data_IF_925583207955
#
_entry.id   IF_925583207955
#
_cell.length_a   1.000
_cell.length_b   1.000
_cell.length_c   1.000
_cell.angle_alpha   90.00
_cell.angle_beta   90.00
_cell.angle_gamma   90.00
#
_symmetry.space_group_name_H-M   'P 1'
#
loop_
_entity.id
_entity.type
_entity.pdbx_description
1 polymer ?
#
# COMPACT_ATOMS: atom_id res chain seq x y z
N UNK A 1 -11.21 -3.19 -22.81
CA UNK A 1 -10.42 -4.73 -22.37
C UNK A 1 -9.63 -4.69 -23.92
N UNK A 2 -8.20 -4.90 -23.18
CA UNK A 2 -7.36 -5.52 -24.45
C UNK A 2 -7.47 -7.28 -24.76
N UNK A 3 -7.68 -7.42 -26.14
CA UNK A 3 -7.71 -8.66 -26.24
C UNK A 3 -6.83 -9.83 -25.82
N UNK A 4 -7.18 -10.75 -25.15
CA UNK A 4 -6.73 -11.51 -24.41
C UNK A 4 -4.91 -12.33 -25.47
N UNK A 5 -5.17 -12.68 -26.36
CA UNK A 5 -4.59 -13.22 -27.58
C UNK A 5 -3.39 -11.68 -27.39
N UNK A 6 -3.65 -10.85 -28.24
CA UNK A 6 -2.72 -9.45 -28.07
C UNK A 6 -2.40 -9.29 -26.49
N UNK A 7 -3.16 -9.31 -25.17
CA UNK A 7 -2.06 -9.03 -24.44
C UNK A 7 -1.23 -10.45 -24.24
N UNK A 8 -1.26 -11.59 -24.35
CA UNK A 8 -0.30 -12.35 -24.28
C UNK A 8 1.01 -12.09 -24.82
N UNK A 9 0.69 -12.16 -26.32
CA UNK A 9 1.53 -11.60 -27.19
C UNK A 9 2.86 -10.13 -26.75
N UNK A 10 1.93 -9.36 -26.74
CA UNK A 10 2.62 -7.80 -25.48
C UNK A 10 3.24 -8.17 -24.50
N UNK A 11 3.03 -9.50 -23.25
CA UNK A 11 3.78 -9.48 -22.50
C UNK A 11 5.09 -10.65 -22.48
N UNK A 12 5.06 -11.10 -23.79
CA UNK A 12 6.28 -12.18 -24.31
C UNK A 12 7.10 -10.85 -24.96
N UNK A 13 6.62 -9.53 -25.31
CA UNK A 13 7.74 -8.66 -25.48
C UNK A 13 8.33 -8.10 -24.71
N UNK A 14 7.09 -7.65 -23.40
CA UNK A 14 7.70 -6.92 -22.22
C UNK A 14 8.47 -7.59 -21.61
N UNK A 15 8.25 -9.40 -21.50
CA UNK A 15 9.39 -10.08 -20.58
C UNK A 15 10.46 -10.20 -21.11
N UNK A 16 10.82 -10.23 -22.30
CA UNK A 16 12.24 -10.16 -23.39
C UNK A 16 12.36 -8.70 -23.25
N UNK A 17 11.98 -7.47 -23.10
CA UNK A 17 12.65 -5.75 -22.88
C UNK A 17 13.24 -5.50 -21.37
N UNK A 18 12.47 -6.70 -20.27
CA UNK A 18 13.01 -6.37 -18.89
C UNK A 18 13.93 -7.91 -18.51
N UNK A 19 14.68 -8.20 -19.62
CA UNK A 19 15.74 -9.55 -19.47
C UNK A 19 14.94 -10.62 -18.98
N UNK A 20 13.74 -11.00 -19.16
CA UNK A 20 13.38 -12.59 -18.84
C UNK A 20 13.56 -13.19 -20.18
N UNK A 21 13.89 -14.81 -19.83
CA UNK A 21 13.91 -15.93 -20.40
C UNK A 21 12.59 -16.77 -20.70
N UNK A 22 12.18 -17.00 -22.10
CA UNK A 22 10.69 -17.44 -22.42
C UNK A 22 11.01 -18.35 -23.12
N UNK A 23 9.77 -19.19 -22.23
CA UNK A 23 9.84 -20.50 -22.82
C UNK A 23 8.30 -20.85 -23.43
N UNK A 24 7.64 -20.73 -24.26
CA UNK A 24 6.81 -21.04 -24.57
C UNK A 24 6.04 -22.04 -25.29
N UNK A 25 5.19 -22.70 -24.57
CA UNK A 25 4.78 -24.40 -24.58
C UNK A 25 3.25 -24.20 -25.16
N UNK A 26 2.43 -23.55 -25.74
CA UNK A 26 1.12 -24.01 -26.34
C UNK A 26 -0.07 -22.94 -25.52
N UNK A 27 0.03 -23.14 -24.06
CA UNK A 27 -1.00 -22.65 -23.82
C UNK A 27 -0.50 -22.87 -21.73
N UNK A 28 1.08 -22.23 -22.47
CA UNK A 28 1.82 -22.40 -21.27
C UNK A 28 2.78 -21.75 -21.55
N UNK A 29 3.37 -20.50 -20.34
CA UNK A 29 4.21 -19.65 -20.62
C UNK A 29 4.77 -19.47 -19.48
N UNK A 30 6.38 -20.26 -19.72
CA UNK A 30 7.77 -19.76 -18.70
C UNK A 30 8.25 -18.82 -18.49
N UNK A 31 8.78 -18.63 -17.74
CA UNK A 31 9.35 -16.64 -17.77
C UNK A 31 10.76 -17.02 -16.53
N UNK A 32 11.79 -17.07 -16.95
CA UNK A 32 12.94 -17.34 -15.81
C UNK A 32 13.83 -15.86 -15.52
N UNK A 33 14.04 -15.71 -14.92
CA UNK A 33 15.31 -14.62 -14.54
C UNK A 33 15.83 -14.93 -12.89
N UNK A 34 16.99 -14.87 -13.59
CA UNK A 34 18.13 -15.16 -11.91
C UNK A 34 17.37 -16.26 -11.19
N UNK A 35 17.12 -16.25 -10.21
CA UNK A 35 16.60 -17.65 -9.57
C UNK A 35 14.92 -17.95 -9.35
N UNK A 36 14.35 -16.78 -9.93
CA UNK A 36 12.73 -16.76 -10.24
C UNK A 36 12.77 -16.95 -11.65
N UNK A 37 11.16 -18.06 -11.20
CA UNK A 37 10.69 -18.90 -12.35
C UNK A 37 9.18 -17.99 -12.27
N UNK A 38 8.47 -17.96 -12.75
CA UNK A 38 6.62 -17.77 -13.01
C UNK A 38 6.66 -18.30 -14.15
N UNK A 39 5.08 -19.40 -14.16
CA UNK A 39 4.18 -19.65 -14.62
C UNK A 39 3.35 -19.28 -15.18
N UNK A 40 2.76 -19.16 -16.20
CA UNK A 40 1.68 -18.30 -17.01
C UNK A 40 1.00 -19.42 -17.63
N UNK A 41 -0.31 -19.90 -17.19
CA UNK A 41 -0.91 -21.07 -18.09
C UNK A 41 -2.11 -20.36 -18.38
N UNK A 42 -3.12 -20.79 -19.63
CA UNK A 42 -3.64 -19.95 -20.41
C UNK A 42 -4.91 -20.47 -20.79
N UNK A 43 -6.17 -20.51 -20.90
CA UNK A 43 -6.86 -21.10 -21.71
C UNK A 43 -7.17 -21.25 -22.82
N UNK A 44 -8.17 -21.95 -23.86
CA UNK A 44 -8.25 -21.73 -25.21
C UNK A 44 -8.04 -20.31 -25.93
N UNK A 45 -8.61 -19.56 -25.04
CA UNK A 45 -9.17 -18.09 -25.76
C UNK A 45 -7.75 -16.80 -25.38
N UNK A 46 -6.82 -17.92 -24.83
CA UNK A 46 -5.25 -17.14 -24.36
C UNK A 46 -5.60 -16.27 -23.00
N UNK A 47 -6.81 -16.43 -21.85
CA UNK A 47 -7.24 -16.07 -20.93
C UNK A 47 -6.27 -16.80 -19.85
N UNK A 48 -5.50 -15.88 -18.64
CA UNK A 48 -4.97 -16.51 -17.59
C UNK A 48 -5.42 -17.40 -16.74
N UNK A 49 -5.45 -18.86 -16.86
CA UNK A 49 -6.34 -19.42 -15.94
C UNK A 49 -5.25 -19.81 -14.71
N UNK A 50 -3.95 -19.86 -14.95
CA UNK A 50 -3.10 -20.43 -13.66
C UNK A 50 -2.31 -19.36 -13.67
N UNK A 51 -1.76 -18.84 -12.47
CA UNK A 51 -0.09 -17.83 -12.38
C UNK A 51 0.56 -18.37 -11.46
N UNK A 52 1.51 -19.02 -11.09
CA UNK A 52 2.73 -19.27 -9.96
C UNK A 52 3.56 -18.43 -10.12
N UNK A 53 4.66 -18.18 -8.78
CA UNK A 53 5.63 -17.83 -8.99
C UNK A 53 6.81 -18.30 -7.98
N UNK A 54 7.55 -19.08 -8.47
CA UNK A 54 8.60 -19.58 -7.33
C UNK A 54 9.99 -18.85 -7.32
N UNK A 55 10.42 -18.65 -6.08
CA UNK A 55 11.53 -17.75 -5.56
C UNK A 55 12.77 -18.80 -4.40
N UNK A 56 13.47 -18.33 -4.49
CA UNK A 56 14.85 -18.99 -3.34
C UNK A 56 14.19 -18.62 -2.22
N UNK A 57 14.52 -19.37 -1.44
CA UNK A 57 13.96 -18.96 0.00
C UNK A 57 12.40 -18.39 0.37
N UNK A 58 11.71 -18.34 -0.43
CA UNK A 58 10.04 -18.02 -0.21
C UNK A 58 9.13 -18.83 -0.69
N UNK A 59 7.92 -19.07 -0.14
CA UNK A 59 6.80 -19.49 -0.55
C UNK A 59 6.49 -19.53 -1.48
N UNK A 60 5.76 -20.77 -2.28
CA UNK A 60 5.18 -19.87 -4.06
C UNK A 60 4.18 -19.39 -3.77
N UNK A 61 3.61 -18.23 -4.56
CA UNK A 61 2.72 -17.92 -4.99
C UNK A 61 2.24 -18.08 -6.15
N UNK A 62 0.71 -18.36 -6.31
CA UNK A 62 -0.10 -19.31 -6.79
C UNK A 62 -1.44 -18.79 -6.68
N UNK A 63 -1.87 -18.24 -7.78
CA UNK A 63 -3.15 -17.35 -8.19
C UNK A 63 -4.15 -18.94 -9.41
N UNK A 64 -5.43 -19.00 -9.06
CA UNK A 64 -6.20 -19.64 -10.06
C UNK A 64 -7.05 -18.65 -10.95
N UNK A 65 -7.51 -19.11 -11.62
CA UNK A 65 -8.39 -18.48 -13.05
C UNK A 65 -10.01 -17.27 -12.21
N UNK A 66 -10.05 -18.01 -10.72
CA UNK A 66 -10.94 -17.20 -10.30
C UNK A 66 -10.24 -16.07 -9.40
N UNK A 67 -9.10 -16.19 -8.83
CA UNK A 67 -8.42 -14.78 -8.95
C UNK A 67 -8.10 -13.48 -9.59
N UNK A 68 -8.53 -12.51 -8.87
CA UNK A 68 -8.87 -11.33 -9.69
C UNK A 68 -7.25 -10.28 -10.00
N UNK A 69 -7.59 -10.12 -11.35
CA UNK A 69 -5.96 -9.20 -11.46
C UNK A 69 -4.90 -10.18 -12.26
N UNK A 70 -5.00 -11.39 -12.49
CA UNK A 70 -4.18 -12.16 -12.82
C UNK A 70 -2.87 -11.73 -13.99
N UNK A 71 -3.41 -10.91 -14.80
CA UNK A 71 -2.99 -9.78 -16.40
C UNK A 71 -1.72 -8.81 -15.74
N UNK A 72 -2.40 -8.01 -14.89
CA UNK A 72 -1.64 -7.18 -14.08
C UNK A 72 -0.99 -7.83 -13.12
N UNK A 73 -1.50 -8.46 -12.11
CA UNK A 73 -0.02 -9.60 -11.83
C UNK A 73 0.86 -9.95 -12.59
N UNK A 74 1.30 -10.79 -13.43
CA UNK A 74 2.09 -11.23 -14.26
C UNK A 74 2.67 -10.37 -14.89
N UNK A 75 2.37 -8.74 -15.42
CA UNK A 75 3.04 -7.80 -15.28
C UNK A 75 3.49 -7.13 -14.79
N UNK A 76 3.38 -6.89 -13.40
CA UNK A 76 4.17 -6.61 -11.98
C UNK A 76 5.06 -7.50 -12.17
N UNK A 77 5.02 -8.64 -11.97
CA UNK A 77 6.04 -9.63 -11.72
C UNK A 77 7.40 -9.73 -12.61
N UNK A 78 6.86 -9.56 -14.12
CA UNK A 78 7.88 -9.04 -15.45
C UNK A 78 8.95 -7.91 -15.01
N UNK A 79 8.02 -7.11 -14.84
CA UNK A 79 8.73 -5.52 -15.02
C UNK A 79 9.06 -5.00 -13.46
N UNK A 80 8.39 -5.57 -12.98
CA UNK A 80 8.59 -5.18 -11.52
C UNK A 80 8.19 -3.50 -10.81
N UNK A 81 6.74 -3.34 -11.93
CA UNK A 81 6.18 -1.75 -11.96
C UNK A 81 4.79 -2.48 -11.85
N UNK A 82 3.80 -1.94 -11.07
CA UNK A 82 2.38 -1.55 -11.23
C UNK A 82 2.14 -1.26 -13.15
N UNK A 83 1.39 -2.10 -13.73
CA UNK A 83 0.80 -1.77 -15.06
C UNK A 83 0.11 -0.37 -15.18
N UNK A 84 0.18 0.35 -15.45
CA UNK A 84 -0.39 1.77 -15.15
C UNK A 84 -2.08 2.01 -15.76
N UNK A 85 -3.12 0.87 -15.73
CA UNK A 85 -3.79 0.51 -16.55
C UNK A 85 -4.78 -0.09 -15.40
N UNK A 86 -4.63 -0.16 -14.24
CA UNK A 86 -6.34 -0.08 -13.29
C UNK A 86 -6.05 0.88 -12.98
N UNK A 87 -6.85 2.27 -13.15
CA UNK A 87 -7.76 3.21 -12.85
C UNK A 87 -6.81 4.11 -12.38
N UNK A 88 -6.04 5.34 -12.91
CA UNK A 88 -5.72 6.81 -12.83
C UNK A 88 -5.15 7.06 -11.23
N UNK A 89 -4.07 5.96 -10.84
CA UNK A 89 -3.19 6.30 -9.83
C UNK A 89 -2.21 7.00 -9.67
N UNK A 90 -1.53 8.20 -10.43
CA UNK A 90 -0.37 8.80 -11.02
C UNK A 90 -0.70 10.02 -10.22
N UNK A 91 -1.47 10.29 -8.80
CA UNK A 91 -1.87 11.50 -8.39
C UNK A 91 -1.71 11.53 -6.71
N UNK A 92 -1.48 10.35 -6.08
CA UNK A 92 -1.91 10.28 -4.51
C UNK A 92 -1.14 11.21 -3.90
N UNK A 93 0.38 10.73 -4.56
CA UNK A 93 1.31 11.33 -3.92
C UNK A 93 1.92 12.45 -4.30
N UNK A 94 1.23 12.77 -5.54
CA UNK A 94 1.77 13.98 -5.98
C UNK A 94 1.81 15.55 -5.62
N UNK A 95 2.25 16.17 -5.19
CA UNK A 95 2.14 17.40 -4.61
C UNK A 95 2.64 17.33 -2.89
N UNK A 96 2.60 16.08 -2.69
CA UNK A 96 2.91 15.90 -0.76
C UNK A 96 4.32 15.28 -0.53
N UNK A 97 4.68 16.89 0.13
CA UNK A 97 6.04 16.49 1.08
C UNK A 97 6.00 15.17 1.99
N UNK A 98 6.49 14.32 1.16
CA UNK A 98 6.58 13.07 1.95
C UNK A 98 8.85 13.11 2.44
N UNK A 99 8.31 12.22 4.10
CA UNK A 99 9.38 12.04 4.66
C UNK A 99 9.84 10.76 4.75
N UNK A 100 10.63 10.04 4.85
CA UNK A 100 11.18 8.69 5.03
C UNK A 100 12.21 8.53 6.44
N UNK A 101 11.86 7.43 7.35
CA UNK A 101 12.92 6.91 8.46
C UNK A 101 14.47 7.00 7.56
N UNK A 102 15.87 7.17 8.28
CA UNK A 102 16.72 7.82 6.89
C UNK A 102 17.68 6.76 8.09
N UNK A 103 17.60 6.01 9.12
CA UNK A 103 18.11 4.95 9.01
C UNK A 103 18.63 3.82 8.40
N UNK A 104 19.70 3.38 7.84
CA UNK A 104 19.99 2.20 6.73
C UNK A 104 19.45 1.10 7.25
N UNK A 105 18.31 0.94 6.22
CA UNK A 105 18.51 -0.15 5.07
C UNK A 105 17.51 -0.71 4.05
N UNK A 106 15.95 -0.06 4.31
CA UNK A 106 15.05 0.14 3.33
C UNK A 106 13.47 0.43 4.10
N UNK A 107 13.51 1.73 3.61
CA UNK A 107 12.38 2.42 3.86
C UNK A 107 11.25 1.62 2.73
N UNK A 108 9.85 1.92 3.52
CA UNK A 108 8.79 1.50 2.32
C UNK A 108 8.87 3.07 1.30
N UNK A 109 8.75 2.56 -0.23
CA UNK A 109 8.74 3.20 -0.89
C UNK A 109 6.61 3.77 -0.57
N UNK A 110 6.03 4.53 -1.20
CA UNK A 110 4.81 4.50 -0.80
C UNK A 110 4.23 4.07 -1.36
N UNK A 111 4.33 3.51 -3.19
CA UNK A 111 3.64 3.07 -3.58
C UNK A 111 3.77 1.28 -3.19
N UNK A 112 4.82 0.61 -2.89
CA UNK A 112 5.22 -0.34 -2.31
C UNK A 112 3.93 -0.59 -1.16
N UNK A 113 4.11 0.21 -0.35
CA UNK A 113 3.41 0.19 0.92
C UNK A 113 1.23 0.14 0.34
N UNK A 114 1.38 0.65 -0.30
CA UNK A 114 0.07 0.60 -1.15
C UNK A 114 -0.47 -0.87 -1.83
N UNK A 115 0.40 -1.35 -2.11
CA UNK A 115 0.66 -2.72 -3.13
C UNK A 115 0.45 -3.19 -2.15
N UNK A 116 1.47 -3.26 -1.06
CA UNK A 116 1.60 -4.52 0.08
C UNK A 116 0.10 -4.90 0.86
N UNK A 117 -1.08 -4.24 0.67
CA UNK A 117 -1.81 -4.30 0.93
C UNK A 117 -2.59 -5.36 0.20
N UNK A 118 -2.83 -6.18 1.05
CA UNK A 118 -3.68 -7.27 -0.71
C UNK A 118 -5.10 -7.36 -0.42
N UNK A 119 -5.76 -7.49 1.16
CA UNK A 119 -7.32 -6.93 0.90
C UNK A 119 -8.12 -5.79 0.30
N UNK A 120 -8.74 -6.51 -0.80
CA UNK A 120 -9.04 -5.13 -1.26
C UNK A 120 -9.98 -3.59 -1.11
N UNK A 121 -10.69 -4.51 0.43
CA UNK A 121 -11.84 -3.71 1.08
C UNK A 121 -10.47 -2.30 1.85
N UNK A 122 -9.40 -3.15 2.35
CA UNK A 122 -8.54 -2.04 2.68
C UNK A 122 -7.69 -1.69 2.15
N UNK A 123 -7.26 -1.90 1.05
CA UNK A 123 -6.83 -0.90 0.21
C UNK A 123 -7.77 -0.29 -0.73
N UNK A 124 -9.06 0.13 -0.54
CA UNK A 124 -10.04 0.92 -1.18
C UNK A 124 -9.91 1.72 0.52
N UNK A 125 -10.03 1.72 1.18
CA UNK A 125 -9.75 2.30 2.79
C UNK A 125 -8.81 3.27 2.65
N UNK A 126 -7.27 3.01 2.13
CA UNK A 126 -6.41 3.50 2.16
C UNK A 126 -5.98 4.57 1.06
N UNK A 127 -6.57 4.00 -0.07
CA UNK A 127 -6.72 4.92 -1.24
C UNK A 127 -7.51 5.87 -1.43
N UNK A 128 -8.80 5.82 -0.55
CA UNK A 128 -9.72 6.86 0.05
C UNK A 128 -9.00 7.67 1.39
N UNK A 129 -8.36 7.36 2.14
CA UNK A 129 -7.36 8.13 2.58
C UNK A 129 -6.61 9.16 1.81
N UNK A 130 -5.84 8.76 1.25
CA UNK A 130 -4.68 9.11 0.79
C UNK A 130 -5.30 10.29 -0.39
N UNK A 131 -6.45 10.11 -0.91
CA UNK A 131 -7.36 11.16 -1.66
C UNK A 131 -7.55 12.03 -0.85
N UNK A 132 -7.87 12.12 0.49
CA UNK A 132 -8.16 13.28 1.46
C UNK A 132 -7.10 14.13 1.83
N UNK A 133 -5.65 13.30 2.23
CA UNK A 133 -4.34 13.72 2.18
C UNK A 133 -3.97 14.67 0.84
N UNK A 134 -4.34 13.89 -0.10
CA UNK A 134 -3.86 14.64 -1.53
C UNK A 134 -5.05 16.48 -1.68
N UNK A 135 -5.75 16.10 -1.43
CA UNK A 135 -7.17 17.09 -1.22
C UNK A 135 -6.53 18.23 -0.33
N UNK A 136 -5.89 17.70 0.92
CA UNK A 136 -5.65 18.77 1.94
C UNK A 136 -4.73 19.43 1.83
N UNK A 137 -3.59 18.87 1.27
CA UNK A 137 -2.31 19.37 0.30
C UNK A 137 -2.59 20.39 -0.40
N UNK A 138 -3.17 20.78 -0.92
CA UNK A 138 -3.71 21.60 -1.56
C UNK A 138 -4.48 23.01 -1.06
N UNK A 139 -4.50 23.32 0.46
CA UNK A 139 -4.90 23.96 1.07
C UNK A 139 -3.85 24.78 1.99
N UNK A 140 -3.95 25.44 2.68
CA UNK A 140 -2.87 26.57 3.42
C UNK A 140 -2.17 25.44 4.37
N UNK A 141 -0.82 24.76 4.76
CA UNK A 141 -0.56 24.59 5.78
C UNK A 141 -0.35 25.19 6.82
N UNK A 142 -0.79 24.20 8.16
CA UNK A 142 -0.68 24.67 9.54
C UNK A 142 0.57 24.43 10.34
N UNK A 143 1.35 23.43 9.38
CA UNK A 143 2.46 23.68 10.30
C UNK A 143 3.74 23.33 8.92
N UNK A 144 5.13 22.97 9.18
CA UNK A 144 6.00 23.04 8.23
C UNK A 144 6.83 21.73 8.03
N UNK A 145 6.20 20.43 8.77
CA UNK A 145 6.45 19.34 8.90
C UNK A 145 6.94 17.95 7.65
N UNK A 146 5.75 17.28 7.25
CA UNK A 146 5.37 16.44 6.47
C UNK A 146 4.02 16.42 5.92
N UNK A 147 3.25 15.54 5.11
CA UNK A 147 1.95 14.90 5.05
C UNK A 147 1.79 13.81 5.47
N UNK A 148 3.43 12.88 5.08
CA UNK A 148 3.15 11.40 5.19
C UNK A 148 4.41 11.21 5.86
N UNK A 149 4.86 10.27 6.54
CA UNK A 149 6.31 9.80 7.12
C UNK A 149 6.11 7.94 6.46
N UNK A 150 7.33 7.60 6.04
CA UNK A 150 7.13 6.30 5.95
C UNK A 150 8.25 5.70 6.61
N UNK A 151 8.20 4.62 7.51
CA UNK A 151 8.86 3.83 8.73
C UNK A 151 9.46 2.92 7.45
N UNK A 152 10.62 1.85 7.95
CA UNK A 152 11.63 0.87 7.38
C UNK A 152 11.36 -0.14 7.17
N UNK A 153 11.18 -1.04 6.65
CA UNK A 153 10.91 -2.56 6.49
C UNK A 153 11.50 -3.35 7.77
N UNK A 154 10.94 -4.58 8.01
CA UNK A 154 9.53 -5.10 7.54
C UNK A 154 8.33 -4.64 8.13
N UNK A 155 8.77 -3.82 10.26
CA UNK A 155 7.82 -3.36 11.00
C UNK A 155 7.26 -2.12 10.88
N UNK A 156 7.70 -0.82 10.19
CA UNK A 156 7.58 0.46 9.95
C UNK A 156 6.39 0.72 9.35
N UNK A 157 5.60 1.83 9.86
CA UNK A 157 4.11 2.26 9.29
C UNK A 157 4.76 3.62 8.67
N UNK A 158 3.13 3.62 7.82
CA UNK A 158 2.74 4.92 7.16
C UNK A 158 2.11 6.04 7.84
N UNK A 159 2.77 7.05 8.77
CA UNK A 159 1.99 8.00 9.33
C UNK A 159 1.91 9.25 8.82
N UNK A 160 0.66 9.29 9.23
CA UNK A 160 -0.37 10.83 8.54
C UNK A 160 -0.10 11.86 9.26
N UNK A 161 0.12 13.26 8.68
CA UNK A 161 0.46 14.21 9.09
C UNK A 161 -0.93 16.03 8.36
N UNK A 162 -1.97 15.37 9.27
CA UNK A 162 -3.26 16.48 8.63
C UNK A 162 -2.39 17.91 8.67
N UNK A 163 -2.87 18.69 7.44
CA UNK A 163 -2.07 19.94 7.55
C UNK A 163 -0.75 20.38 7.79
N UNK A 164 0.36 18.94 7.59
CA UNK A 164 1.71 19.11 7.90
C UNK A 164 2.32 19.71 9.34
N UNK A 165 1.26 19.70 10.29
CA UNK A 165 1.11 19.65 11.72
C UNK A 165 2.74 18.52 12.34
N UNK A 166 3.12 18.66 13.75
CA UNK A 166 3.96 18.40 13.90
C UNK A 166 3.98 17.11 14.78
N UNK A 167 2.30 16.79 15.48
CA UNK A 167 2.29 15.52 15.53
C UNK A 167 1.05 14.72 14.63
N UNK A 168 1.74 13.29 14.20
CA UNK A 168 0.77 12.75 13.72
C UNK A 168 -0.59 12.28 14.61
N UNK A 169 -1.66 11.84 14.44
CA UNK A 169 -2.88 11.63 15.63
C UNK A 169 -2.75 9.86 15.18
N UNK A 170 -2.56 9.26 13.98
CA UNK A 170 -2.20 7.80 14.22
C UNK A 170 -1.38 7.03 13.04
N UNK A 171 -1.43 5.78 12.80
CA UNK A 171 -0.75 5.41 11.48
C UNK A 171 -0.59 4.32 11.56
N UNK A 172 -0.42 3.44 10.04
CA UNK A 172 -0.61 2.57 9.22
C UNK A 172 0.37 1.53 9.46
N UNK A 173 0.02 0.23 9.61
CA UNK A 173 1.39 -0.89 8.83
C UNK A 173 0.32 -1.68 8.13
N UNK A 174 1.08 -2.35 7.40
CA UNK A 174 1.09 -4.19 6.78
C UNK A 174 0.89 -4.87 7.54
N UNK A 175 0.03 -5.93 7.56
CA UNK A 175 0.29 -6.82 8.76
C UNK A 175 -0.25 -8.10 7.73
N UNK A 176 0.64 -8.90 7.34
CA UNK A 176 -0.05 -10.37 6.47
C UNK A 176 -1.30 -9.76 5.09
N UNK A 177 -0.65 -9.22 4.51
CA UNK A 177 -1.68 -8.31 3.21
C UNK A 177 -2.83 -7.79 3.75
N UNK A 178 -3.07 -7.19 5.09
CA UNK A 178 -4.17 -6.33 5.88
C UNK A 178 -3.57 -5.13 6.52
N UNK A 179 -4.61 -4.22 5.85
CA UNK A 179 -4.18 -2.40 6.91
C UNK A 179 -4.46 -2.89 8.22
N UNK A 180 -3.46 -2.01 8.99
CA UNK A 180 -4.05 -2.21 10.71
C UNK A 180 -3.60 -0.78 10.92
N UNK A 181 -4.20 -0.09 11.77
CA UNK A 181 -4.60 1.17 12.04
C UNK A 181 -3.74 1.39 13.75
N UNK A 182 -2.84 2.18 14.23
CA UNK A 182 -2.33 2.35 16.10
C UNK A 182 -2.58 4.11 15.53
N UNK A 183 -3.22 4.26 17.07
CA UNK A 183 -2.76 5.98 17.93
C UNK A 183 -1.55 5.80 18.12
N UNK A 184 -1.36 7.52 18.26
CA UNK A 184 0.23 7.84 18.34
C UNK A 184 0.41 8.56 19.43
N UNK A 185 -1.06 7.95 20.69
CA UNK A 185 -0.58 8.68 21.70
C UNK A 185 0.66 7.39 22.95
N UNK A 186 1.18 6.48 22.43
CA UNK A 186 1.91 5.84 23.41
C UNK A 186 3.63 5.48 22.65
N UNK A 187 3.08 6.61 21.22
CA UNK A 187 4.88 6.88 20.57
C UNK A 187 5.31 7.80 21.39
N UNK A 188 6.88 7.77 21.09
CA UNK A 188 8.02 8.11 21.66
C UNK A 188 8.11 9.77 21.15
N UNK A 189 6.84 10.63 21.18
CA UNK A 189 6.78 11.88 20.77
C UNK A 189 6.12 12.69 22.47
N UNK A 190 7.61 13.20 22.33
CA UNK A 190 8.27 14.15 23.45
C UNK A 190 6.92 15.40 23.38
N UNK A 191 6.10 15.69 24.88
CA UNK A 191 5.35 16.31 25.07
C UNK A 191 3.78 16.28 24.41
N UNK A 192 3.15 15.05 23.94
CA UNK A 192 2.09 14.53 23.24
C UNK A 192 1.63 13.51 24.11
N UNK A 193 2.59 12.60 24.84
CA UNK A 193 1.79 11.39 25.01
C UNK A 193 1.00 11.24 25.74
N UNK A 194 -0.07 10.76 25.39
CA UNK A 194 -1.47 10.44 26.32
C UNK A 194 -2.14 12.01 26.52
N UNK A 195 -1.68 12.30 25.66
CA UNK A 195 -2.59 14.05 25.39
C UNK A 195 -3.65 13.67 25.56
N UNK A 196 -5.11 14.44 26.10
CA UNK A 196 -6.63 14.32 25.76
C UNK A 196 -6.68 14.47 24.77
N UNK A 197 -6.43 15.28 23.96
CA UNK A 197 -6.79 15.48 22.21
C UNK A 197 -6.96 14.12 21.47
N UNK A 198 -6.28 12.85 22.23
CA UNK A 198 -6.48 12.00 21.37
C UNK A 198 -7.69 10.99 22.06
N UNK A 199 -8.39 11.65 22.93
CA UNK A 199 -9.42 10.66 23.57
C UNK A 199 -10.78 10.01 22.22
N UNK A 200 -11.16 10.91 21.55
CA UNK A 200 -11.89 10.72 20.19
C UNK A 200 -11.56 9.72 19.36
N UNK A 201 -10.33 9.46 18.87
CA UNK A 201 -9.85 9.09 18.45
C UNK A 201 -9.49 7.59 18.89
N UNK A 202 -9.20 7.70 20.21
CA UNK A 202 -9.09 6.26 21.03
C UNK A 202 -10.49 5.69 21.38
N UNK A 203 -11.54 6.07 21.67
CA UNK A 203 -12.83 6.44 21.32
C UNK A 203 -13.42 5.21 20.05
N UNK A 204 -13.34 5.76 19.22
CA UNK A 204 -13.30 5.40 17.43
C UNK A 204 -12.53 4.02 17.27
N UNK A 205 -11.43 3.89 17.90
CA UNK A 205 -10.50 2.76 17.92
C UNK A 205 -11.38 1.41 18.86
N UNK A 206 -12.31 1.94 19.97
CA UNK A 206 -12.34 1.25 20.93
C UNK A 206 -11.40 0.86 22.00
N UNK A 207 -11.00 2.14 22.07
CA UNK A 207 -9.52 1.83 23.05
C UNK A 207 -9.51 3.22 24.04
N UNK A 208 -8.59 3.34 24.83
CA UNK A 208 -8.52 4.72 25.88
C UNK A 208 -7.08 4.91 25.56
N UNK A 209 -6.97 6.38 25.41
CA UNK A 209 -5.84 7.04 24.80
C UNK A 209 -4.83 7.24 26.08
N UNK A 210 -5.34 6.66 27.45
CA UNK A 210 -4.45 7.02 28.50
C UNK A 210 -3.34 5.29 28.85
N UNK A 211 -4.59 4.59 28.19
CA UNK A 211 -4.11 3.30 28.10
C UNK A 211 -2.99 2.67 26.60
N UNK A 212 -2.93 1.14 26.28
CA UNK A 212 -1.79 1.31 25.47
C UNK A 212 -2.69 1.40 23.64
N UNK A 213 -1.72 1.32 22.46
CA UNK A 213 -1.91 1.85 21.67
C UNK A 213 -2.02 0.75 20.53
N UNK A 214 -2.75 -0.68 20.58
CA UNK A 214 -2.53 -1.63 19.35
C UNK A 214 -3.19 -1.88 18.31
N UNK A 215 -2.55 -2.63 17.60
CA UNK A 215 -2.88 -2.36 16.25
C UNK A 215 -3.89 -2.73 15.94
N UNK A 216 -4.83 -2.27 15.63
CA UNK A 216 -6.57 -2.82 15.10
C UNK A 216 -6.83 -3.08 13.28
N UNK A 217 -7.45 -3.62 13.09
CA UNK A 217 -7.93 -3.66 11.57
C UNK A 217 -8.66 -2.78 11.26
N UNK A 218 -8.41 -1.94 9.86
CA UNK A 218 -9.39 -0.65 9.34
C UNK A 218 -10.72 -1.70 9.02
N UNK A 219 -11.03 -2.56 8.44
CA UNK A 219 -11.98 -3.17 8.23
C UNK A 219 -13.56 -2.79 8.54
N UNK A 220 -13.46 -2.01 10.18
CA UNK A 220 -15.05 -1.73 10.56
C UNK A 220 -15.00 0.53 10.52
N UNK A 221 -14.28 1.12 10.08
CA UNK A 221 -13.97 1.99 9.49
C UNK A 221 -14.43 2.73 8.66
N UNK A 222 -14.86 3.80 8.64
CA UNK A 222 -15.01 4.83 7.33
C UNK A 222 -13.91 5.29 7.26
N UNK A 223 -12.89 5.83 6.33
CA UNK A 223 -12.20 6.51 6.04
C UNK A 223 -12.27 8.00 5.92
N UNK A 224 -13.40 8.64 5.53
CA UNK A 224 -13.78 9.87 5.44
C UNK A 224 -13.65 10.41 7.40
N UNK A 225 -14.65 9.64 7.95
CA UNK A 225 -14.67 9.54 9.39
C UNK A 225 -13.56 9.71 10.24
N UNK A 226 -12.71 8.62 9.78
CA UNK A 226 -11.52 8.77 10.27
C UNK A 226 -10.19 10.11 10.18
N UNK A 227 -10.58 10.22 8.72
CA UNK A 227 -9.69 11.97 8.79
C UNK A 227 -10.64 12.58 9.04
N UNK A 228 -11.95 12.93 9.17
CA UNK A 228 -12.63 14.16 10.46
C UNK A 228 -11.97 14.00 11.67
N UNK A 229 -12.07 12.80 12.22
CA UNK A 229 -11.16 12.28 13.95
C UNK A 229 -9.92 13.00 13.95
N UNK A 230 -9.50 12.74 12.93
CA UNK A 230 -7.33 12.68 12.47
C UNK A 230 -7.38 13.74 12.42
N UNK A 231 -7.97 15.21 11.95
CA UNK A 231 -8.09 16.31 11.77
C UNK A 231 -7.87 17.12 13.36
N UNK A 232 -9.32 16.47 13.86
CA UNK A 232 -9.69 17.53 15.05
C UNK A 232 -8.37 17.20 16.03
N UNK A 233 -7.95 15.69 16.53
CA UNK A 233 -7.02 15.16 16.89
C UNK A 233 -5.87 16.25 16.88
N UNK A 234 -5.67 16.18 15.57
CA UNK A 234 -4.12 16.98 15.31
C UNK A 234 -4.00 18.19 15.63
N UNK A 235 -5.32 18.35 14.97
CA UNK A 235 -5.01 20.42 15.43
C UNK A 235 -5.29 19.88 17.49
N UNK A 236 -5.61 19.14 18.17
CA UNK A 236 -5.68 19.33 19.37
C UNK A 236 -3.88 18.90 20.00
N UNK A 237 -3.24 18.29 19.53
CA UNK A 237 -2.21 17.69 20.27
C UNK A 237 -1.13 18.40 19.36
N UNK A 238 -1.34 19.91 18.55
CA UNK A 238 -0.85 20.68 18.00
C UNK A 238 -0.89 22.14 18.21
N UNK A 239 -0.63 22.88 19.28
CA UNK A 239 -0.81 24.33 19.72
C UNK A 239 -0.45 24.97 18.80
#
# INVERSE_FOLDING_TARGET
>A
MTDPTSFRLDTLDLASEFGWEVDHLSRLDEFSKDDITILAQYSSDDTITSLTRTRPNRADEAFSADSPGNDERLRVWLTGRASATATSGTGLFQGLKIKFDRRDTDPWAPEEFVDAVEDQSDRAFLHRLLELVQKTSRLPARGDYCHLFFGQRPGGGMFVYPFMRRFPPYKFKVDAGQLMIAGCWKSNFKGVSEHPGFAELAAMLGLDHTGSAPWTPVSDLDPDKLWEVGERVSRAINP
#
